data_IF_400554905734
#
_entry.id   IF_400554905734
#
_cell.length_a   1.000
_cell.length_b   1.000
_cell.length_c   1.000
_cell.angle_alpha   90.00
_cell.angle_beta   90.00
_cell.angle_gamma   90.00
#
_symmetry.space_group_name_H-M   'P 1'
#
loop_
_entity.id
_entity.type
_entity.pdbx_description
1 polymer ?
#
# COMPACT_ATOMS: atom_id res chain seq x y z
N UNK A 1 -43.56 -40.01 -38.07
CA UNK A 1 -42.30 -38.34 -37.70
C UNK A 1 -42.23 -38.16 -36.66
N UNK A 2 -41.12 -38.51 -35.96
CA UNK A 2 -40.35 -38.57 -34.59
C UNK A 2 -39.92 -37.00 -34.44
N UNK A 3 -40.27 -36.16 -33.64
CA UNK A 3 -39.46 -35.03 -33.23
C UNK A 3 -38.51 -35.14 -32.40
N UNK A 4 -37.07 -35.11 -32.63
CA UNK A 4 -36.51 -35.01 -31.68
C UNK A 4 -35.95 -33.57 -31.66
N UNK A 5 -36.14 -33.18 -30.36
CA UNK A 5 -36.06 -31.90 -29.37
C UNK A 5 -34.76 -31.93 -28.78
N UNK A 6 -33.74 -30.92 -29.36
CA UNK A 6 -32.52 -31.12 -28.78
C UNK A 6 -32.45 -30.22 -27.40
N UNK A 7 -32.25 -30.32 -26.56
CA UNK A 7 -31.89 -29.89 -25.30
C UNK A 7 -30.97 -29.40 -25.07
N UNK A 8 -30.40 -27.96 -25.51
CA UNK A 8 -28.99 -27.17 -25.36
C UNK A 8 -29.36 -27.20 -23.95
N UNK A 9 -28.13 -27.86 -23.24
CA UNK A 9 -27.69 -27.49 -21.82
C UNK A 9 -26.61 -26.18 -22.13
N UNK A 10 -27.19 -25.22 -21.73
CA UNK A 10 -26.63 -24.07 -21.24
C UNK A 10 -25.88 -23.76 -20.41
N UNK A 11 -24.66 -24.76 -20.27
CA UNK A 11 -24.18 -24.54 -18.95
C UNK A 11 -23.43 -23.06 -18.65
N UNK A 12 -24.21 -22.74 -18.21
CA UNK A 12 -23.96 -21.66 -17.05
C UNK A 12 -23.13 -21.91 -16.13
N UNK A 13 -21.46 -22.15 -16.42
CA UNK A 13 -20.70 -22.54 -15.27
C UNK A 13 -20.46 -21.16 -13.96
N UNK A 14 -21.31 -21.45 -12.78
CA UNK A 14 -21.54 -20.64 -11.82
C UNK A 14 -19.72 -21.15 -11.40
N UNK A 15 -18.75 -20.32 -11.66
CA UNK A 15 -17.38 -20.87 -11.28
C UNK A 15 -17.42 -20.42 -10.21
N UNK A 16 -18.08 -21.15 -8.76
CA UNK A 16 -16.92 -20.71 -7.39
C UNK A 16 -15.81 -20.64 -7.21
N UNK A 17 -15.53 -19.61 -6.23
CA UNK A 17 -14.63 -19.29 -5.59
C UNK A 17 -13.36 -20.87 -5.26
N UNK A 18 -12.61 -21.07 -5.42
CA UNK A 18 -11.73 -22.46 -5.10
C UNK A 18 -10.83 -21.71 -3.75
N UNK A 19 -10.33 -22.58 -2.55
CA UNK A 19 -9.32 -22.65 -1.76
C UNK A 19 -8.27 -21.92 -2.33
N UNK A 20 -7.56 -21.28 -1.54
CA UNK A 20 -7.56 -20.96 -0.40
C UNK A 20 -8.50 -19.20 -0.48
N UNK A 21 -9.21 -19.03 -1.87
CA UNK A 21 -10.18 -17.62 -1.76
C UNK A 21 -11.36 -17.56 -1.38
N UNK A 22 -11.78 -18.55 -0.83
CA UNK A 22 -13.10 -18.81 -0.31
C UNK A 22 -13.65 -18.70 0.92
N UNK A 23 -12.70 -18.43 2.25
CA UNK A 23 -12.58 -18.30 3.16
C UNK A 23 -11.90 -16.76 3.83
N UNK A 24 -13.51 -15.76 3.66
CA UNK A 24 -12.82 -14.23 4.32
C UNK A 24 -14.18 -13.76 4.63
N UNK A 25 -13.80 -12.45 5.12
CA UNK A 25 -15.39 -12.22 6.30
C UNK A 25 -16.08 -11.53 5.60
N UNK A 26 -17.29 -11.35 6.20
CA UNK A 26 -18.77 -10.79 5.13
C UNK A 26 -18.25 -9.31 4.97
N UNK A 27 -18.70 -8.58 4.04
CA UNK A 27 -18.27 -7.12 3.60
C UNK A 27 -19.79 -6.71 3.64
N UNK A 28 -19.97 -6.67 5.13
CA UNK A 28 -21.20 -5.74 5.35
C UNK A 28 -21.04 -4.19 5.43
N UNK A 29 -21.68 -3.44 5.16
CA UNK A 29 -21.18 -1.94 5.89
C UNK A 29 -20.93 -2.15 6.96
N UNK A 30 -19.67 -0.91 7.83
CA UNK A 30 -19.38 -0.27 7.01
C UNK A 30 -18.13 -0.34 5.76
N UNK A 31 -18.25 -2.28 5.80
CA UNK A 31 -17.08 -2.42 4.34
C UNK A 31 -18.33 -2.59 2.75
N UNK A 32 -17.28 -2.93 1.91
CA UNK A 32 -17.97 -3.09 0.80
C UNK A 32 -17.23 -3.81 -0.20
N UNK A 33 -17.74 -4.76 -0.71
CA UNK A 33 -16.78 -6.12 -2.28
C UNK A 33 -17.23 -5.95 -2.88
N UNK A 34 -16.55 -6.09 -4.16
CA UNK A 34 -16.57 -6.26 -5.43
C UNK A 34 -15.38 -7.40 -5.63
N UNK A 35 -16.40 -8.40 -6.60
CA UNK A 35 -15.07 -8.90 -7.14
C UNK A 35 -15.39 -8.98 -9.08
N UNK A 36 -13.90 -9.20 -9.59
CA UNK A 36 -13.09 -8.77 -10.94
C UNK A 36 -13.44 -10.33 -11.21
N UNK A 37 -13.51 -11.11 -12.57
CA UNK A 37 -13.38 -12.31 -12.86
C UNK A 37 -11.91 -11.47 -13.96
N UNK A 38 -11.06 -12.78 -13.92
CA UNK A 38 -9.75 -12.83 -15.25
C UNK A 38 -10.88 -12.89 -16.77
N UNK A 39 -10.06 -11.78 -17.26
CA UNK A 39 -9.96 -11.52 -18.82
C UNK A 39 -8.89 -12.40 -19.25
N UNK A 40 -8.76 -13.48 -20.20
CA UNK A 40 -7.75 -13.79 -20.66
C UNK A 40 -6.61 -12.79 -21.85
N UNK A 41 -7.29 -11.76 -22.20
CA UNK A 41 -7.08 -11.04 -23.35
C UNK A 41 -5.34 -10.64 -22.99
N UNK A 42 -4.03 -10.67 -23.76
CA UNK A 42 -3.38 -9.84 -23.81
C UNK A 42 -3.39 -8.24 -23.16
N UNK A 43 -2.83 -7.90 -21.75
CA UNK A 43 -2.87 -6.61 -21.22
C UNK A 43 -4.10 -6.63 -20.57
N UNK A 44 -5.22 -7.43 -20.18
CA UNK A 44 -6.19 -7.35 -19.52
C UNK A 44 -6.12 -8.45 -18.18
N UNK A 45 -6.65 -8.19 -17.11
CA UNK A 45 -6.38 -8.46 -15.88
C UNK A 45 -6.58 -10.20 -15.59
N UNK A 46 -5.67 -10.72 -15.49
CA UNK A 46 -5.54 -12.21 -15.79
C UNK A 46 -5.83 -13.03 -14.59
N UNK A 47 -6.17 -12.61 -13.38
CA UNK A 47 -6.61 -13.35 -12.32
C UNK A 47 -7.77 -12.58 -11.77
N UNK A 48 -8.76 -13.60 -10.85
CA UNK A 48 -9.97 -13.07 -10.45
C UNK A 48 -9.55 -11.91 -9.34
N UNK A 49 -10.04 -11.03 -8.87
CA UNK A 49 -9.64 -9.57 -7.92
C UNK A 49 -11.04 -9.23 -7.20
N UNK A 50 -10.77 -9.41 -5.66
CA UNK A 50 -11.60 -8.91 -4.95
C UNK A 50 -11.15 -7.49 -4.50
N UNK A 51 -11.94 -6.81 -4.61
CA UNK A 51 -11.79 -5.15 -4.06
C UNK A 51 -12.50 -5.35 -2.81
N UNK A 52 -11.89 -4.91 -1.89
CA UNK A 52 -12.92 -4.52 -0.43
C UNK A 52 -12.43 -3.52 0.04
N UNK A 53 -13.27 -2.47 0.38
CA UNK A 53 -13.19 -1.25 0.74
C UNK A 53 -13.84 -0.97 2.63
N UNK A 54 -13.26 -0.07 3.55
CA UNK A 54 -14.26 -0.07 4.40
C UNK A 54 -13.75 1.34 4.30
N UNK A 55 -14.97 2.20 4.57
CA UNK A 55 -15.50 3.09 4.92
C UNK A 55 -15.56 4.00 6.10
N UNK A 56 -14.77 4.85 6.63
CA UNK A 56 -15.33 5.38 8.20
C UNK A 56 -17.00 5.92 8.45
N UNK A 57 -17.20 5.10 9.45
CA UNK A 57 -18.75 5.94 9.56
C UNK A 57 -19.02 7.31 9.84
N UNK A 58 -19.88 7.75 9.56
CA UNK A 58 -20.15 9.21 9.60
C UNK A 58 -18.72 10.22 8.75
N UNK A 59 -18.36 9.38 7.77
CA UNK A 59 -18.14 10.64 6.88
C UNK A 59 -19.04 11.15 6.10
N UNK A 60 -18.80 12.13 5.96
CA UNK A 60 -19.84 12.60 4.74
C UNK A 60 -19.14 12.81 3.08
N UNK A 61 -17.61 12.87 3.21
CA UNK A 61 -16.88 12.82 2.04
C UNK A 61 -15.63 12.55 2.37
N UNK A 62 -15.23 11.57 1.53
CA UNK A 62 -13.97 11.08 1.46
C UNK A 62 -13.09 11.96 0.94
N UNK A 63 -11.96 12.44 1.80
CA UNK A 63 -10.66 13.08 1.22
C UNK A 63 -9.29 12.62 0.29
N UNK A 64 -9.51 10.97 0.81
CA UNK A 64 -8.39 10.03 -0.15
C UNK A 64 -8.59 9.07 -0.15
N UNK A 65 -7.77 7.97 -0.45
CA UNK A 65 -8.02 5.88 -0.07
C UNK A 65 -6.57 6.05 0.22
N UNK A 66 -6.33 5.29 1.04
CA UNK A 66 -5.44 4.00 1.66
C UNK A 66 -5.51 2.78 1.14
N UNK A 67 -4.39 2.34 0.61
CA UNK A 67 -4.58 1.13 -0.18
C UNK A 67 -3.11 0.38 0.37
N UNK A 68 -3.39 -0.95 0.76
CA UNK A 68 -2.83 -2.06 1.23
C UNK A 68 -2.69 -3.56 0.71
N UNK A 69 -1.75 -3.26 -0.43
CA UNK A 69 -1.44 -4.08 -1.70
C UNK A 69 -0.95 -5.43 -0.73
N UNK A 70 -1.21 -6.82 -0.70
CA UNK A 70 -0.40 -7.93 -0.95
C UNK A 70 0.57 -8.16 -1.84
N UNK A 71 1.46 -9.31 -1.15
CA UNK A 71 2.55 -10.06 -2.07
C UNK A 71 2.07 -10.92 -2.73
N UNK A 72 2.75 -10.93 -3.81
CA UNK A 72 2.82 -12.90 -4.52
C UNK A 72 2.66 -13.90 -4.22
N UNK A 73 1.66 -14.65 -4.39
CA UNK A 73 1.63 -16.09 -4.37
C UNK A 73 0.44 -16.61 -3.33
N UNK A 74 -0.49 -17.43 -3.04
CA UNK A 74 -1.63 -17.88 -2.59
C UNK A 74 -1.71 -16.92 -1.09
N UNK A 75 -0.36 -17.87 -0.06
CA UNK A 75 -0.10 -17.24 1.24
C UNK A 75 0.10 -15.46 1.26
N UNK A 76 0.14 -14.60 0.77
CA UNK A 76 -0.11 -13.55 0.70
C UNK A 76 -1.16 -13.05 -0.02
N UNK A 77 -2.06 -13.44 -1.07
CA UNK A 77 -3.36 -13.15 -1.61
C UNK A 77 -4.51 -13.70 -0.67
N UNK A 78 -4.32 -14.27 0.42
CA UNK A 78 -5.00 -14.81 1.66
C UNK A 78 -5.13 -13.51 2.69
N UNK A 79 -3.75 -13.08 2.80
CA UNK A 79 -3.45 -12.21 3.96
C UNK A 79 -4.09 -10.62 3.10
N UNK A 80 -4.05 -10.59 2.15
CA UNK A 80 -5.26 -9.71 1.32
C UNK A 80 -6.65 -9.84 1.97
N UNK A 81 -7.14 -10.47 1.88
CA UNK A 81 -8.55 -10.58 2.15
C UNK A 81 -9.21 -10.07 3.39
N UNK A 82 -8.15 -9.96 3.93
CA UNK A 82 -8.59 -9.16 5.92
C UNK A 82 -7.83 -7.80 5.71
N UNK A 83 -6.89 -7.04 4.84
CA UNK A 83 -6.70 -5.78 4.92
C UNK A 83 -7.23 -4.99 4.98
N UNK A 84 -8.64 -4.71 4.61
CA UNK A 84 -9.53 -4.08 4.83
C UNK A 84 -9.79 -3.92 6.26
N UNK A 85 -9.73 -4.62 7.03
CA UNK A 85 -10.28 -4.80 8.49
C UNK A 85 -9.16 -4.98 9.48
N UNK A 86 -7.97 -4.36 8.96
CA UNK A 86 -6.48 -3.88 9.89
C UNK A 86 -7.05 -2.79 10.55
N UNK A 87 -7.46 -2.60 12.10
CA UNK A 87 -7.63 -1.71 12.82
C UNK A 87 -6.84 -0.78 12.73
N UNK A 88 -5.79 -0.37 12.68
CA UNK A 88 -4.40 0.53 12.59
C UNK A 88 -4.11 1.08 11.39
N UNK A 89 -4.74 0.46 10.67
CA UNK A 89 -4.75 1.08 9.06
C UNK A 89 -5.77 1.81 8.70
N UNK A 90 -7.11 1.28 9.82
CA UNK A 90 -8.20 1.74 9.65
C UNK A 90 -8.49 3.01 10.16
N UNK A 91 -7.09 3.21 11.10
CA UNK A 91 -7.62 4.53 12.33
C UNK A 91 -6.41 5.63 11.16
N UNK A 92 -5.43 5.38 10.39
CA UNK A 92 -4.79 6.60 9.82
C UNK A 92 -6.17 6.62 8.63
N UNK A 93 -6.73 6.02 7.97
CA UNK A 93 -7.59 6.12 7.27
C UNK A 93 -8.62 7.18 7.45
N UNK A 94 -9.25 6.81 8.91
CA UNK A 94 -10.14 7.53 9.75
C UNK A 94 -9.83 8.82 9.73
N UNK A 95 -8.30 9.29 10.27
CA UNK A 95 -7.72 10.70 11.02
C UNK A 95 -7.57 11.69 9.61
N UNK A 96 -7.43 11.04 8.42
CA UNK A 96 -7.46 11.91 7.22
C UNK A 96 -8.67 11.88 6.37
N UNK A 97 -10.04 11.19 7.10
CA UNK A 97 -10.88 10.81 6.17
C UNK A 97 -10.59 10.40 5.01
N UNK A 98 -10.14 9.35 4.76
CA UNK A 98 -9.77 8.50 4.12
C UNK A 98 -10.45 7.10 4.11
N UNK A 99 -10.77 6.31 3.16
CA UNK A 99 -11.73 5.06 2.63
C UNK A 99 -9.94 4.58 2.76
N UNK A 100 -10.02 2.82 3.67
CA UNK A 100 -9.19 2.14 3.48
C UNK A 100 -9.49 0.83 2.37
N UNK A 101 -8.60 0.60 1.21
CA UNK A 101 -9.06 -0.63 0.44
C UNK A 101 -7.74 -1.57 0.31
N UNK A 102 -8.47 -2.65 0.35
CA UNK A 102 -7.13 -4.04 -0.15
C UNK A 102 -7.92 -4.92 -1.09
N UNK A 103 -7.33 -4.66 -2.57
CA UNK A 103 -7.13 -5.81 -3.41
C UNK A 103 -6.52 -6.95 -2.10
N UNK A 104 -7.48 -8.11 -3.05
CA UNK A 104 -6.79 -9.93 -3.24
C UNK A 104 -6.89 -10.46 -4.36
N UNK A 105 -5.45 -10.67 -4.90
CA UNK A 105 -5.23 -10.97 -6.64
C UNK A 105 -6.20 -12.45 -6.16
N UNK A 106 -6.61 -13.51 -7.23
CA UNK A 106 -7.03 -15.18 -6.48
C UNK A 106 -5.57 -15.36 -7.88
N UNK A 107 -3.95 -14.98 -7.44
CA UNK A 107 -3.01 -15.59 -7.86
C UNK A 107 -2.79 -17.33 -7.95
N UNK A 108 -2.70 -17.99 -8.70
CA UNK A 108 -2.25 -19.95 -8.16
C UNK A 108 -0.59 -19.43 -7.80
N UNK A 109 -0.20 -20.17 -6.71
CA UNK A 109 1.01 -20.22 -5.88
C UNK A 109 2.05 -20.00 -6.93
N UNK A 110 2.25 -20.89 -8.17
CA UNK A 110 3.50 -21.00 -9.24
C UNK A 110 3.17 -20.05 -10.20
N UNK A 111 1.92 -19.36 -10.23
CA UNK A 111 1.67 -18.42 -11.35
C UNK A 111 2.74 -17.10 -11.84
N UNK A 112 2.72 -16.63 -12.65
CA UNK A 112 3.88 -15.30 -13.03
C UNK A 112 3.05 -14.08 -12.26
N UNK A 113 3.33 -13.90 -10.77
CA UNK A 113 2.72 -12.54 -10.07
C UNK A 113 2.65 -11.23 -11.06
N UNK A 114 3.75 -11.16 -12.17
CA UNK A 114 3.75 -10.04 -13.52
C UNK A 114 2.16 -9.78 -13.87
N UNK A 115 1.82 -10.76 -13.94
CA UNK A 115 0.24 -10.33 -14.80
C UNK A 115 -0.18 -9.71 -13.74
N UNK A 116 -0.46 -9.68 -12.81
CA UNK A 116 -1.15 -8.08 -11.95
C UNK A 116 -0.28 -7.01 -11.15
N UNK A 117 0.56 -7.81 -10.98
CA UNK A 117 1.61 -6.69 -10.51
C UNK A 117 2.86 -5.97 -10.95
N UNK A 118 2.87 -5.92 -12.27
CA UNK A 118 2.83 -4.78 -13.37
C UNK A 118 1.53 -4.70 -13.57
N UNK A 119 0.80 -3.00 -13.22
CA UNK A 119 -0.33 -2.23 -13.12
C UNK A 119 -0.72 -2.60 -14.42
N UNK A 120 0.33 -2.19 -15.67
CA UNK A 120 0.18 -2.21 -17.04
C UNK A 120 -0.52 -3.33 -17.44
N UNK A 121 -0.49 -4.70 -17.02
CA UNK A 121 -1.47 -5.74 -17.43
C UNK A 121 -2.79 -5.43 -17.06
N UNK A 122 -3.54 -4.55 -16.86
CA UNK A 122 -4.86 -4.38 -16.43
C UNK A 122 -5.71 -4.33 -15.32
N UNK A 123 -4.38 -4.12 -14.15
CA UNK A 123 -4.85 -4.44 -12.52
C UNK A 123 -4.93 -3.23 -12.17
N UNK A 124 -4.37 -2.00 -13.22
CA UNK A 124 -4.88 -0.56 -12.98
C UNK A 124 -6.06 -0.01 -12.98
N UNK A 125 -6.41 -0.64 -14.35
CA UNK A 125 -7.71 -0.24 -15.49
C UNK A 125 -9.32 -0.90 -14.20
N UNK A 126 -8.83 -2.29 -13.81
CA UNK A 126 -9.37 -3.04 -12.54
C UNK A 126 -9.81 -2.21 -11.32
N UNK A 127 -8.45 -1.82 -10.91
CA UNK A 127 -8.60 -0.78 -10.13
C UNK A 127 -9.34 0.51 -10.21
N UNK A 128 -9.08 1.27 -10.87
CA UNK A 128 -9.62 2.32 -11.38
C UNK A 128 -11.10 2.21 -11.61
N UNK A 129 -12.05 1.10 -12.46
CA UNK A 129 -13.26 0.91 -12.07
C UNK A 129 -13.72 -0.10 -10.89
N UNK A 130 -12.93 -0.59 -10.33
CA UNK A 130 -13.43 -1.03 -8.80
C UNK A 130 -13.41 0.60 -7.66
N UNK A 131 -12.87 1.58 -7.71
CA UNK A 131 -12.75 2.60 -7.39
C UNK A 131 -14.34 3.17 -7.28
N UNK A 132 -14.41 3.55 -8.68
CA UNK A 132 -16.16 3.85 -9.35
C UNK A 132 -17.60 3.01 -8.96
N UNK A 133 -17.08 1.90 -9.44
CA UNK A 133 -18.16 1.43 -8.81
C UNK A 133 -18.19 0.75 -7.17
N UNK A 134 -17.25 0.52 -6.63
CA UNK A 134 -17.10 0.62 -4.90
C UNK A 134 -18.06 2.07 -4.20
N UNK A 135 -17.42 3.19 -5.35
CA UNK A 135 -18.57 4.43 -5.11
C UNK A 135 -19.65 4.72 -4.77
N UNK A 136 -20.08 3.91 -5.96
CA UNK A 136 -21.58 3.57 -6.59
C UNK A 136 -22.32 2.67 -5.34
N UNK A 137 -21.80 1.76 -4.99
CA UNK A 137 -22.59 0.91 -4.16
C UNK A 137 -22.22 1.14 -2.67
N UNK A 138 -21.27 2.29 -2.27
CA UNK A 138 -21.07 2.55 -0.94
C UNK A 138 -22.01 4.35 -0.40
N UNK A 139 -22.51 4.35 -1.57
CA UNK A 139 -22.63 5.94 -1.98
C UNK A 139 -22.05 6.97 -1.57
N UNK A 140 -20.66 6.79 -1.81
CA UNK A 140 -19.29 7.71 -1.77
C UNK A 140 -18.84 7.55 -3.23
N UNK A 141 -19.61 8.51 -4.50
CA UNK A 141 -19.13 8.74 -6.05
C UNK A 141 -17.78 8.86 -5.78
N UNK A 142 -17.20 10.29 -5.02
CA UNK A 142 -15.87 10.73 -5.04
C UNK A 142 -14.90 9.60 -4.97
N UNK A 143 -15.08 8.39 -4.20
CA UNK A 143 -13.91 7.21 -4.29
C UNK A 143 -12.88 6.93 -5.66
N UNK A 144 -13.80 7.44 -7.00
CA UNK A 144 -12.97 7.51 -8.24
C UNK A 144 -12.12 8.35 -8.48
N UNK A 145 -12.26 9.52 -7.88
CA UNK A 145 -11.08 10.73 -8.27
C UNK A 145 -10.61 10.98 -6.79
N UNK A 146 -10.55 11.02 -5.69
CA UNK A 146 -9.97 11.19 -4.53
C UNK A 146 -8.54 10.40 -4.84
N UNK A 147 -7.40 10.64 -4.07
CA UNK A 147 -6.08 10.68 -4.31
C UNK A 147 -5.66 9.55 -3.15
N UNK A 148 -4.41 8.62 -3.48
CA UNK A 148 -4.35 7.99 -2.99
C UNK A 148 -2.60 7.98 -1.93
N UNK A 149 -2.66 7.16 -1.07
CA UNK A 149 -1.85 6.73 -0.50
C UNK A 149 -1.31 4.98 -0.26
N UNK A 150 -0.51 5.07 -1.40
CA UNK A 150 -0.17 3.07 -1.38
C UNK A 150 0.94 2.80 -0.57
N UNK A 151 0.35 1.37 0.27
CA UNK A 151 0.78 0.43 0.84
C UNK A 151 1.47 -0.75 -0.31
N UNK A 152 2.27 -1.47 -0.12
CA UNK A 152 2.43 -2.55 -1.19
C UNK A 152 3.85 -3.49 -0.47
N UNK A 153 3.39 -4.61 -0.52
CA UNK A 153 4.65 -5.61 -0.22
C UNK A 153 4.85 -6.41 -1.02
N UNK A 154 6.38 -6.87 -1.69
CA UNK A 154 6.86 -7.64 -2.67
C UNK A 154 6.18 -7.29 -3.94
N UNK A 155 5.65 -7.99 -4.59
CA UNK A 155 4.86 -7.69 -5.63
C UNK A 155 3.87 -5.97 -5.84
N UNK A 156 2.73 -6.66 -4.41
CA UNK A 156 2.41 -5.22 -4.42
C UNK A 156 3.38 -4.05 -4.29
N UNK A 157 4.19 -3.81 -3.72
CA UNK A 157 5.74 -2.79 -3.96
C UNK A 157 5.64 -2.83 -5.31
N UNK A 158 5.89 -3.43 -6.04
CA UNK A 158 5.65 -3.21 -7.73
C UNK A 158 4.78 -2.37 -8.02
N UNK A 159 3.83 -3.33 -7.95
CA UNK A 159 1.86 -2.15 -7.98
C UNK A 159 2.31 -0.70 -7.46
N UNK A 160 2.52 -1.01 -6.20
CA UNK A 160 1.82 0.81 -5.67
C UNK A 160 3.66 1.42 -6.16
N UNK A 161 4.28 0.93 -6.65
CA UNK A 161 5.55 1.56 -7.46
C UNK A 161 5.23 2.09 -8.85
N UNK A 162 4.81 1.42 -9.38
CA UNK A 162 4.40 1.32 -10.78
C UNK A 162 2.65 1.91 -11.11
N UNK A 163 1.86 2.11 -10.25
CA UNK A 163 0.82 3.14 -10.10
C UNK A 163 1.30 4.48 -9.88
N UNK A 164 2.43 4.60 -8.58
CA UNK A 164 3.04 5.72 -8.81
C UNK A 164 3.85 6.49 -9.92
N UNK A 165 4.22 5.62 -10.60
CA UNK A 165 5.03 6.49 -11.72
C UNK A 165 3.70 6.61 -13.07
N UNK A 166 2.52 5.57 -13.20
CA UNK A 166 1.46 5.71 -14.24
C UNK A 166 0.50 7.11 -14.16
N UNK A 167 -0.03 7.17 -12.76
CA UNK A 167 -0.61 8.30 -12.03
C UNK A 167 0.02 8.87 -10.97
N UNK A 168 0.98 9.97 -11.10
CA UNK A 168 1.48 10.57 -9.61
C UNK A 168 0.70 11.36 -9.49
N UNK A 169 0.09 12.29 -9.93
CA UNK A 169 -0.81 13.37 -9.52
C UNK A 169 -1.80 12.66 -9.02
N UNK A 170 -2.35 11.42 -8.65
CA UNK A 170 -3.35 10.75 -8.04
C UNK A 170 -2.63 10.32 -6.78
N UNK A 171 -1.42 9.99 -6.67
CA UNK A 171 -0.46 10.04 -5.30
C UNK A 171 -0.16 10.59 -4.27
N UNK A 172 -0.82 10.10 -3.17
CA UNK A 172 -0.32 11.05 -2.06
C UNK A 172 1.20 10.84 -1.89
N UNK A 173 1.50 9.48 -1.31
CA UNK A 173 2.89 8.67 -1.07
C UNK A 173 2.35 7.63 -1.14
N UNK A 174 4.11 6.61 -1.22
CA UNK A 174 4.02 5.48 -1.55
C UNK A 174 5.08 4.68 -0.54
N UNK A 175 4.62 3.22 0.10
CA UNK A 175 5.54 2.81 0.62
C UNK A 175 6.06 1.64 -0.05
N UNK A 176 7.80 1.41 0.04
CA UNK A 176 7.80 0.10 -0.95
C UNK A 176 7.94 -1.40 0.00
N UNK A 177 7.65 -1.99 0.45
CA UNK A 177 7.90 -2.97 1.28
C UNK A 177 8.23 -4.55 0.36
N UNK A 178 9.27 -4.42 0.60
CA UNK A 178 10.75 -5.61 -0.21
C UNK A 178 10.05 -5.99 -1.80
N UNK A 179 9.75 -4.44 -2.35
CA UNK A 179 9.38 -4.52 -3.75
C UNK A 179 9.39 -3.46 -4.43
N UNK A 180 9.94 -3.17 -5.27
CA UNK A 180 10.20 -1.61 -6.35
C UNK A 180 9.97 -1.72 -7.66
N UNK A 181 9.40 -1.36 -8.54
CA UNK A 181 9.49 -1.66 -9.94
C UNK A 181 10.24 -1.09 -10.93
N UNK A 182 10.69 -1.92 -12.18
CA UNK A 182 11.81 -1.62 -12.91
C UNK A 182 11.84 -0.22 -13.60
N UNK A 183 12.99 0.91 -12.96
CA UNK A 183 13.21 1.79 -14.22
C UNK A 183 14.52 1.75 -15.59
N UNK A 184 14.74 0.70 -15.62
CA UNK A 184 16.13 0.47 -16.76
C UNK A 184 15.50 -1.02 -16.51
N UNK A 185 15.95 -1.58 -17.96
CA UNK A 185 16.14 -2.84 -18.53
C UNK A 185 17.07 -3.46 -17.34
N UNK A 186 16.24 -5.06 -17.03
CA UNK A 186 17.16 -6.15 -16.01
C UNK A 186 17.54 -7.08 -16.83
N UNK A 187 18.73 -7.48 -17.15
CA UNK A 187 18.89 -8.41 -18.51
C UNK A 187 18.80 -9.77 -17.28
N UNK A 188 18.92 -9.80 -15.78
CA UNK A 188 18.81 -10.87 -14.91
C UNK A 188 16.91 -10.82 -14.81
N UNK A 189 16.58 -10.37 -15.65
CA UNK A 189 14.65 -10.25 -14.70
C UNK A 189 14.18 -9.66 -16.07
N UNK A 190 14.23 -10.73 -17.76
CA UNK A 190 13.64 -10.30 -18.74
C UNK A 190 12.20 -10.14 -18.37
N UNK A 191 11.37 -10.67 -17.70
CA UNK A 191 10.61 -10.81 -17.58
C UNK A 191 9.30 -9.71 -17.17
N UNK A 192 10.13 -8.80 -16.12
CA UNK A 192 10.06 -7.48 -15.44
C UNK A 192 10.39 -6.17 -16.31
N UNK A 193 8.91 -5.34 -17.00
CA UNK A 193 9.66 -4.72 -18.10
C UNK A 193 9.79 -3.69 -17.51
N UNK A 194 10.76 -2.85 -17.75
CA UNK A 194 11.09 -1.24 -16.97
C UNK A 194 9.80 -0.51 -17.33
N UNK A 195 9.05 0.66 -16.15
CA UNK A 195 8.54 1.86 -16.51
C UNK A 195 9.05 3.15 -17.02
N UNK A 196 8.06 3.37 -17.92
CA UNK A 196 8.33 4.76 -18.63
C UNK A 196 8.72 5.69 -17.66
N UNK A 197 9.96 6.66 -17.60
CA UNK A 197 10.22 7.87 -16.89
C UNK A 197 8.70 8.56 -16.84
N UNK A 198 8.39 9.03 -15.75
CA UNK A 198 7.56 9.82 -15.12
C UNK A 198 8.35 11.59 -14.28
N UNK A 199 8.90 12.59 -14.89
CA UNK A 199 8.93 13.60 -13.73
C UNK A 199 8.07 13.56 -12.38
N UNK A 200 6.60 13.96 -12.95
CA UNK A 200 5.93 14.28 -11.91
C UNK A 200 5.97 12.81 -10.53
N UNK A 201 6.05 11.69 -10.95
CA UNK A 201 6.70 11.06 -9.54
C UNK A 201 7.50 11.49 -8.73
N UNK A 202 8.30 12.23 -8.96
CA UNK A 202 9.93 13.15 -8.37
C UNK A 202 9.10 13.75 -7.18
N UNK A 203 8.00 14.30 -7.62
CA UNK A 203 6.85 15.20 -6.12
C UNK A 203 6.35 14.20 -5.35
N UNK A 204 6.26 12.56 -5.56
CA UNK A 204 5.39 11.86 -4.70
C UNK A 204 6.91 11.22 -3.74
N UNK A 205 6.77 11.40 -2.20
CA UNK A 205 7.14 10.78 -1.22
C UNK A 205 6.73 8.98 -1.47
N UNK A 206 8.04 8.85 -1.30
CA UNK A 206 8.89 7.30 -1.20
C UNK A 206 9.16 6.57 -0.41
N UNK A 207 9.24 5.25 0.00
CA UNK A 207 9.70 4.74 0.59
C UNK A 207 10.54 3.13 0.23
N UNK A 208 11.49 3.27 0.52
CA UNK A 208 11.85 1.51 0.20
C UNK A 208 12.17 0.63 1.53
N UNK A 209 11.40 -0.42 1.90
CA UNK A 209 11.94 -0.95 3.41
C UNK A 209 11.59 -2.38 2.95
N UNK A 210 13.00 -2.49 2.27
CA UNK A 210 13.55 -4.17 2.41
C UNK A 210 13.77 -4.96 3.90
N UNK A 211 13.52 -5.74 4.34
CA UNK A 211 13.99 -6.38 5.79
C UNK A 211 15.84 -6.50 5.68
N UNK A 212 16.68 -6.55 6.40
CA UNK A 212 18.17 -6.78 5.94
C UNK A 212 18.46 -7.92 5.38
N UNK A 213 18.07 -9.12 5.49
CA UNK A 213 17.99 -10.15 5.00
C UNK A 213 18.25 -10.21 3.43
N UNK A 214 17.46 -9.26 2.77
CA UNK A 214 17.32 -9.70 1.99
C UNK A 214 18.12 -8.27 0.34
N UNK A 215 19.80 -9.14 0.91
CA UNK A 215 20.67 -8.36 0.12
C UNK A 215 21.68 -7.37 0.78
N UNK A 216 20.91 -6.89 2.06
CA UNK A 216 21.76 -6.06 3.35
C UNK A 216 22.77 -6.51 3.77
N UNK A 217 22.65 -7.33 4.67
CA UNK A 217 23.35 -8.64 5.57
C UNK A 217 23.66 -9.77 4.83
N UNK A 218 22.14 -10.77 4.07
CA UNK A 218 22.36 -12.32 3.51
C UNK A 218 22.29 -11.85 2.41
N UNK A 219 23.50 -11.90 1.92
CA UNK A 219 23.73 -12.01 0.65
C UNK A 219 23.84 -12.68 -0.79
N UNK A 220 23.14 -14.18 -0.17
CA UNK A 220 22.83 -15.24 -0.99
C UNK A 220 21.27 -15.29 -0.83
N UNK A 221 20.88 -16.54 -1.60
CA UNK A 221 19.25 -17.50 -1.59
C UNK A 221 18.55 -16.27 -2.35
N UNK A 222 17.13 -16.51 -2.12
CA UNK A 222 16.31 -16.26 -2.95
C UNK A 222 15.98 -14.37 -2.77
N UNK A 223 15.53 -13.89 -2.09
CA UNK A 223 15.49 -13.13 -2.00
C UNK A 223 16.65 -11.68 -1.91
N UNK A 224 17.99 -12.16 -2.05
CA UNK A 224 19.64 -11.48 -1.80
C UNK A 224 19.53 -10.33 -2.70
N UNK A 225 18.64 -10.17 -3.95
CA UNK A 225 18.67 -9.45 -5.12
C UNK A 225 17.51 -8.25 -4.34
N UNK A 226 16.67 -8.14 -3.35
CA UNK A 226 15.79 -7.04 -3.54
C UNK A 226 16.98 -6.32 -3.00
N UNK A 227 17.99 -6.06 -2.39
CA UNK A 227 18.57 -4.85 -1.70
C UNK A 227 19.11 -4.31 -3.10
N UNK A 228 19.52 -5.10 -4.10
CA UNK A 228 20.58 -4.39 -5.09
C UNK A 228 19.06 -3.61 -6.16
N UNK A 229 18.17 -3.90 -6.05
CA UNK A 229 16.89 -3.50 -6.91
C UNK A 229 16.76 -2.19 -6.11
N UNK A 230 16.27 -2.09 -4.76
CA UNK A 230 15.80 -0.68 -4.23
C UNK A 230 17.38 0.74 -4.07
N UNK A 231 18.68 -0.30 -3.89
CA UNK A 231 19.61 0.95 -4.46
C UNK A 231 19.21 1.40 -6.11
N UNK A 232 19.05 0.68 -6.86
CA UNK A 232 19.27 0.83 -8.24
C UNK A 232 17.98 2.05 -8.35
N UNK A 233 16.68 1.87 -7.94
CA UNK A 233 15.65 2.55 -7.74
C UNK A 233 15.77 3.89 -7.18
N UNK A 234 16.04 3.44 -5.88
CA UNK A 234 16.49 4.52 -4.82
C UNK A 234 17.64 5.44 -5.50
N UNK A 235 18.45 5.44 -6.42
CA UNK A 235 19.60 5.98 -6.80
C UNK A 235 18.64 6.54 -8.17
N UNK A 236 17.89 5.73 -8.77
CA UNK A 236 17.22 6.86 -10.31
C UNK A 236 16.35 7.85 -9.41
N UNK A 237 15.84 7.63 -8.44
CA UNK A 237 14.69 8.99 -8.05
C UNK A 237 15.57 9.88 -7.34
N UNK A 238 16.63 9.56 -6.17
CA UNK A 238 16.85 10.80 -5.44
C UNK A 238 18.11 11.26 -6.66
N UNK A 239 18.73 10.61 -7.24
CA UNK A 239 19.67 11.52 -8.19
C UNK A 239 18.99 12.62 -9.61
N UNK A 240 17.44 12.41 -9.64
CA UNK A 240 16.79 12.88 -10.20
C UNK A 240 15.91 14.21 -9.29
N UNK A 241 16.52 14.27 -7.70
CA UNK A 241 16.03 15.23 -6.93
C UNK A 241 14.77 14.49 -6.76
N UNK A 242 14.22 13.38 -6.77
CA UNK A 242 13.05 13.06 -5.67
C UNK A 242 12.98 12.84 -4.33
N UNK A 243 11.62 12.89 -3.92
CA UNK A 243 11.26 12.36 -2.65
C UNK A 243 11.63 11.38 -2.07
N UNK A 244 12.47 10.48 -2.07
CA UNK A 244 12.74 8.82 -1.59
C UNK A 244 13.56 8.89 -0.16
N UNK A 245 13.06 7.73 0.53
CA UNK A 245 13.97 6.71 1.75
C UNK A 245 14.30 5.89 1.29
N UNK A 246 14.84 5.29 2.45
CA UNK A 246 15.41 3.78 2.42
C UNK A 246 15.29 3.61 4.41
N UNK A 247 14.24 2.56 4.81
CA UNK A 247 14.13 2.41 5.56
C UNK A 247 14.30 1.03 6.07
N UNK A 248 15.50 -0.10 6.25
CA UNK A 248 16.04 -1.12 6.42
C UNK A 248 15.48 -1.79 7.59
N UNK A 249 14.69 -2.98 7.40
CA UNK A 249 14.08 -3.57 8.69
C UNK A 249 15.33 -4.77 9.72
N UNK A 250 15.69 -3.90 10.60
CA UNK A 250 17.10 -5.21 11.01
C UNK A 250 16.82 -6.29 11.26
N UNK A 251 15.59 -6.81 11.83
CA UNK A 251 14.96 -8.11 12.46
C UNK A 251 14.32 -9.25 11.36
N UNK A 252 13.84 -8.20 10.12
CA UNK A 252 13.04 -8.86 9.30
C UNK A 252 13.76 -9.80 8.34
N UNK A 253 13.59 -10.83 7.01
CA UNK A 253 13.82 -10.89 6.19
C UNK A 253 12.18 -10.69 5.10
N UNK A 254 11.64 -11.16 4.52
CA UNK A 254 10.87 -11.07 3.56
C UNK A 254 9.27 -10.52 3.41
N UNK A 255 9.13 -10.92 5.26
CA UNK A 255 8.20 -10.78 5.19
C UNK A 255 7.87 -9.48 5.67
N UNK A 256 6.68 -8.84 6.43
CA UNK A 256 6.54 -7.12 6.76
C UNK A 256 6.64 -6.85 8.37
N UNK A 257 7.42 -7.61 8.96
CA UNK A 257 7.79 -7.34 10.52
C UNK A 257 6.87 -6.14 10.91
N UNK A 258 8.09 -5.75 11.96
CA UNK A 258 7.30 -4.57 12.34
C UNK A 258 7.50 -2.89 11.79
N UNK A 259 7.28 -2.81 10.10
CA UNK A 259 7.10 -1.96 9.48
C UNK A 259 5.87 -0.95 9.49
N UNK A 260 4.91 -1.48 9.86
CA UNK A 260 3.64 -0.71 10.13
C UNK A 260 3.90 0.54 11.28
N UNK A 261 4.49 0.37 12.32
CA UNK A 261 5.11 1.32 13.60
C UNK A 261 6.21 2.62 12.75
N UNK A 262 6.47 2.28 11.50
CA UNK A 262 6.93 3.44 10.87
C UNK A 262 5.94 3.87 9.66
N UNK A 263 5.72 2.91 9.12
CA UNK A 263 4.68 3.45 7.67
C UNK A 263 4.07 4.01 7.91
N UNK A 264 2.92 3.74 8.90
CA UNK A 264 1.85 4.51 9.36
C UNK A 264 2.24 5.97 9.74
N UNK A 265 2.69 6.26 11.18
CA UNK A 265 3.26 7.84 11.17
C UNK A 265 3.72 8.13 9.85
N UNK A 266 4.30 7.67 9.39
CA UNK A 266 5.16 8.46 7.59
C UNK A 266 3.98 8.61 6.81
N UNK A 267 2.90 7.71 6.61
CA UNK A 267 1.70 8.04 5.89
C UNK A 267 0.97 9.18 6.24
N UNK A 268 0.48 9.39 7.82
CA UNK A 268 0.51 10.87 8.21
C UNK A 268 1.01 11.92 7.92
N UNK A 269 2.04 11.67 7.96
CA UNK A 269 2.93 13.28 7.73
C UNK A 269 2.55 13.30 6.22
N UNK A 270 2.90 12.35 5.57
CA UNK A 270 2.18 12.46 4.01
C UNK A 270 1.27 13.44 3.68
N UNK A 271 -0.14 12.46 4.16
CA UNK A 271 -1.46 12.59 4.23
C UNK A 271 -1.92 14.27 4.41
N UNK A 272 -1.53 14.41 5.57
CA UNK A 272 -1.72 15.78 6.08
C UNK A 272 -0.81 17.12 5.49
N UNK A 273 0.36 16.27 4.91
CA UNK A 273 1.07 17.43 4.32
C UNK A 273 0.91 17.69 2.73
N UNK A 274 -0.36 16.65 1.53
CA UNK A 274 -0.55 17.08 0.43
C UNK A 274 -1.61 16.78 -0.02
N UNK A 275 -2.83 16.40 1.11
CA UNK A 275 -4.20 16.21 0.92
C UNK A 275 -4.75 17.43 0.34
N UNK A 276 -5.12 17.71 -0.84
CA UNK A 276 -6.04 19.13 -0.91
C UNK A 276 -6.64 19.91 -0.09
N UNK A 277 -6.56 20.67 0.44
CA UNK A 277 -7.34 21.50 1.33
C UNK A 277 -8.56 21.41 0.66
N UNK A 278 -9.18 21.82 -0.31
CA UNK A 278 -10.51 21.63 -0.75
C UNK A 278 -10.63 20.60 -1.81
N UNK A 279 -11.23 19.91 -1.61
CA UNK A 279 -11.04 19.02 -2.33
C UNK A 279 -11.97 18.98 -3.48
N UNK A 280 -11.21 18.03 -5.02
CA UNK A 280 -11.30 18.18 -6.17
C UNK A 280 -10.24 19.48 -6.78
N UNK A 281 -9.44 19.78 -5.57
CA UNK A 281 -8.07 20.35 -6.30
C UNK A 281 -7.11 19.23 -6.24
N UNK A 282 -5.60 20.08 -6.76
CA UNK A 282 -4.56 18.92 -6.92
C UNK A 282 -3.87 18.77 -5.43
N UNK A 283 -3.01 17.61 -5.77
CA UNK A 283 -2.56 17.40 -4.38
C UNK A 283 -1.31 18.62 -4.13
N UNK A 284 -1.44 18.51 -3.34
CA UNK A 284 -0.02 20.02 -2.13
C UNK A 284 1.26 19.19 -3.01
N UNK A 285 2.28 20.45 -2.66
CA UNK A 285 3.37 19.80 -2.65
C UNK A 285 3.96 19.74 -1.27
N UNK A 286 5.17 18.37 -1.18
CA UNK A 286 5.90 18.27 0.40
C UNK A 286 6.09 19.76 0.61
N UNK A 287 6.36 20.25 1.66
CA UNK A 287 7.55 20.85 2.24
C UNK A 287 8.57 20.94 2.55
N UNK A 288 9.16 21.71 1.57
CA UNK A 288 11.00 21.37 1.43
C UNK A 288 11.94 22.16 2.45
N UNK A 289 11.55 23.12 2.85
CA UNK A 289 12.37 23.51 4.38
C UNK A 289 12.40 22.61 5.64
N UNK A 290 11.57 21.52 6.06
CA UNK A 290 11.26 20.73 7.11
C UNK A 290 12.07 18.83 7.02
N UNK A 291 12.66 19.22 5.68
CA UNK A 291 13.42 17.84 5.10
C UNK A 291 14.72 17.50 6.53
N UNK A 292 14.57 16.22 6.48
CA UNK A 292 15.85 16.06 7.11
C UNK A 292 16.37 14.72 6.54
N UNK A 293 18.03 14.69 6.48
CA UNK A 293 18.52 13.74 5.66
C UNK A 293 19.48 12.45 6.22
N UNK A 294 19.58 11.42 5.63
CA UNK A 294 20.84 10.13 6.27
C UNK A 294 21.38 9.92 5.40
N UNK A 295 22.76 9.20 5.58
CA UNK A 295 23.42 8.63 4.78
C UNK A 295 22.62 7.30 4.20
N UNK A 296 22.84 6.45 3.04
CA UNK A 296 22.30 5.13 3.35
C UNK A 296 22.95 4.34 4.29
N UNK A 297 22.30 3.28 4.96
CA UNK A 297 22.30 2.50 5.59
C UNK A 297 23.04 3.02 7.33
N UNK A 298 23.06 4.68 7.63
CA UNK A 298 23.50 5.03 8.72
C UNK A 298 21.80 4.58 9.70
N UNK A 299 22.20 5.12 10.95
CA UNK A 299 21.09 5.12 11.75
C UNK A 299 20.77 6.37 12.29
N UNK A 300 21.63 7.41 11.92
CA UNK A 300 21.07 8.80 12.03
C UNK A 300 20.96 9.60 11.18
N UNK A 301 19.76 10.84 11.16
CA UNK A 301 19.18 11.58 10.33
C UNK A 301 19.68 12.75 11.32
N UNK A 302 20.37 13.83 10.17
CA UNK A 302 20.34 15.34 10.72
C UNK A 302 19.06 16.34 9.97
N UNK A 303 18.93 17.18 10.44
CA UNK A 303 18.22 18.60 9.80
C UNK A 303 18.89 18.45 8.35
N UNK A 304 17.84 19.05 6.94
CA UNK A 304 18.84 19.27 5.65
C UNK A 304 19.31 20.11 5.82
N UNK A 305 19.78 21.15 6.47
CA UNK A 305 20.33 22.37 6.97
C UNK A 305 21.71 21.71 7.45
N UNK A 306 22.04 21.31 8.04
CA UNK A 306 23.24 20.13 8.53
C UNK A 306 23.88 19.33 7.91
N UNK A 307 23.21 18.71 7.11
CA UNK A 307 23.69 17.56 6.23
C UNK A 307 24.51 17.88 5.18
N UNK A 308 25.91 17.85 6.11
CA UNK A 308 27.08 17.86 4.89
C UNK A 308 27.73 17.04 4.06
N UNK A 309 26.62 15.90 3.60
CA UNK A 309 26.39 15.04 2.26
C UNK A 309 25.81 15.12 1.30
N UNK A 310 25.95 14.99 0.12
CA UNK A 310 25.00 14.89 -1.10
C UNK A 310 23.92 14.78 -1.17
N UNK A 311 22.84 15.89 -0.88
CA UNK A 311 21.52 15.44 -0.64
C UNK A 311 20.86 14.83 -2.16
N UNK A 312 21.25 14.33 -2.69
CA UNK A 312 20.48 13.73 -3.79
C UNK A 312 21.13 12.52 -3.97
N UNK A 313 21.88 12.28 -2.87
CA UNK A 313 22.34 10.64 -2.58
C UNK A 313 21.93 10.14 -1.25
N UNK A 314 21.05 11.29 -0.38
CA UNK A 314 20.91 10.88 0.84
C UNK A 314 19.38 10.29 1.23
N UNK A 315 18.92 9.98 1.81
CA UNK A 315 17.53 9.09 2.66
C UNK A 315 16.91 10.40 2.85
N UNK A 316 16.03 10.88 1.95
CA UNK A 316 14.82 11.68 2.37
C UNK A 316 14.02 11.74 3.62
N UNK A 317 13.72 12.28 4.42
CA UNK A 317 12.43 12.11 5.50
C UNK A 317 12.56 13.12 5.30
N UNK A 318 10.64 13.53 5.33
CA UNK A 318 9.66 14.25 5.46
C UNK A 318 9.93 15.93 6.65
N UNK A 319 9.60 15.09 8.04
CA UNK A 319 10.27 16.22 8.81
C UNK A 319 11.09 15.25 9.95
N UNK A 320 11.26 16.28 11.21
CA UNK A 320 11.93 15.81 12.05
C UNK A 320 11.09 14.75 13.20
N UNK A 321 9.80 14.96 13.26
CA UNK A 321 9.19 13.83 13.82
C UNK A 321 9.41 12.30 13.38
N UNK A 322 9.32 12.47 11.94
CA UNK A 322 9.57 10.99 11.04
C UNK A 322 11.02 11.00 10.92
N UNK A 323 11.76 11.89 11.47
CA UNK A 323 13.49 11.53 11.33
C UNK A 323 13.83 11.02 12.17
N UNK A 324 13.13 11.24 13.51
CA UNK A 324 13.30 10.35 15.08
C UNK A 324 12.54 9.20 14.81
N UNK A 325 11.61 8.61 14.22
CA UNK A 325 10.85 7.68 14.72
C UNK A 325 11.75 6.71 13.21
N UNK A 326 11.98 6.89 12.27
CA UNK A 326 13.05 6.27 11.37
C UNK A 326 14.17 5.56 12.33
N UNK A 327 14.85 6.73 13.08
CA UNK A 327 16.35 6.44 13.66
C UNK A 327 15.86 5.05 14.83
N UNK A 328 14.84 5.06 15.07
CA UNK A 328 14.42 4.03 15.96
C UNK A 328 14.00 3.20 15.34
N UNK A 329 13.69 2.94 14.35
CA UNK A 329 13.21 1.92 13.33
C UNK A 329 14.14 1.03 12.66
N UNK A 330 14.95 1.97 12.08
CA UNK A 330 16.35 1.21 11.51
C UNK A 330 17.35 0.58 12.69
N UNK A 331 16.92 1.03 13.54
CA UNK A 331 18.23 0.40 14.70
C UNK A 331 17.70 -0.63 15.60
N UNK A 332 16.17 -0.70 15.87
CA UNK A 332 16.02 -2.25 16.25
C UNK A 332 14.66 -2.42 16.46
N UNK A 333 13.81 -1.28 15.11
CA UNK A 333 12.42 -1.64 15.10
C UNK A 333 11.86 -1.00 16.30
N UNK A 334 11.98 -0.59 17.34
CA UNK A 334 11.07 -0.26 18.63
C UNK A 334 10.47 0.93 18.50
N UNK A 335 9.93 1.47 17.96
CA UNK A 335 9.18 2.63 17.38
C UNK A 335 8.50 3.54 19.26
N UNK A 336 9.09 4.32 20.19
CA UNK A 336 8.61 5.00 20.79
C UNK A 336 6.78 5.03 21.02
N UNK A 337 6.04 4.55 21.63
CA UNK A 337 4.85 5.70 21.97
C UNK A 337 4.58 5.64 23.83
N UNK A 338 4.10 6.71 23.65
CA UNK A 338 3.69 7.21 24.91
C UNK A 338 2.66 8.01 25.48
N UNK A 339 1.98 8.10 24.02
CA UNK A 339 0.47 8.61 23.55
C UNK A 339 -0.29 7.44 24.74
N UNK A 340 -1.27 8.02 25.41
CA UNK A 340 -2.16 7.10 26.17
C UNK A 340 -3.58 6.35 24.76
N UNK A 341 -3.97 5.74 24.93
CA UNK A 341 -5.02 5.05 23.67
C UNK A 341 -6.38 5.87 24.06
N UNK A 342 -7.45 6.07 22.76
CA UNK A 342 -7.96 6.74 22.93
C UNK A 342 -8.57 6.34 24.04
N UNK A 343 -9.73 7.42 24.33
CA UNK A 343 -10.64 6.92 25.26
C UNK A 343 -11.83 6.13 24.54
N UNK A 344 -12.47 5.57 25.51
CA UNK A 344 -13.84 4.58 25.14
C UNK A 344 -14.60 5.56 24.77
N UNK A 345 -15.58 5.22 24.22
CA UNK A 345 -16.75 5.67 23.88
C UNK A 345 -18.25 5.07 24.18
N UNK A 346 -19.41 5.81 24.18
CA UNK A 346 -21.27 5.02 24.18
C UNK A 346 -20.65 4.32 25.66
N UNK A 347 -20.67 4.67 26.22
CA UNK A 347 -20.65 3.93 27.48
C UNK A 347 -21.70 3.65 27.72
N UNK A 348 -22.67 2.77 28.07
CA UNK A 348 -23.74 2.03 28.39
C UNK A 348 -23.78 1.24 29.90
N UNK A 349 -24.55 1.08 30.71
CA UNK A 349 -24.45 0.54 32.02
C UNK A 349 -26.10 -0.16 32.12
N UNK A 350 -26.55 -0.96 32.34
CA UNK A 350 -27.36 -1.92 32.23
C UNK A 350 -27.27 -2.95 32.75
N UNK A 351 -27.90 -2.74 34.83
CA UNK A 351 -27.26 -3.38 36.01
C UNK A 351 -26.18 -4.16 36.31
N UNK A 352 -25.73 -5.03 36.28
CA UNK A 352 -24.07 -5.59 36.29
C UNK A 352 -23.05 -5.02 35.22
N UNK A 353 -23.60 -4.99 34.25
CA UNK A 353 -22.43 -4.92 33.27
C UNK A 353 -22.92 -3.31 31.85
N UNK A 354 -21.25 -3.17 31.83
CA UNK A 354 -20.67 -1.83 31.37
C UNK A 354 -20.92 -2.47 29.58
N UNK A 355 -21.27 -1.55 28.94
CA UNK A 355 -20.63 -1.44 27.33
C UNK A 355 -20.11 -1.07 26.76
N UNK A 356 -19.07 -0.82 25.93
CA UNK A 356 -18.43 0.20 25.30
C UNK A 356 -17.83 0.25 24.15
N UNK A 357 -17.62 1.14 23.13
CA UNK A 357 -16.68 1.18 22.46
C UNK A 357 -15.60 1.91 22.29
N UNK A 358 -14.55 1.10 21.55
CA UNK A 358 -12.97 1.82 21.49
C UNK A 358 -12.69 1.58 19.99
N UNK A 359 -11.75 2.88 19.43
CA UNK A 359 -10.82 3.20 18.58
C UNK A 359 -9.57 3.04 18.45
N UNK A 360 -8.92 1.88 17.61
CA UNK A 360 -7.66 1.79 17.21
C UNK A 360 -6.68 2.87 17.46
N UNK A 361 -5.66 3.03 18.37
CA UNK A 361 -5.19 3.81 18.11
C UNK A 361 -3.98 4.12 17.20
N UNK A 362 -3.70 5.52 16.86
CA UNK A 362 -2.33 5.59 15.30
C UNK A 362 -1.84 5.57 15.57
N UNK A 363 -0.46 5.54 16.95
CA UNK A 363 0.33 5.47 17.19
C UNK A 363 1.19 3.75 17.15
N UNK A 364 -0.11 3.19 17.72
CA UNK A 364 0.38 1.72 18.43
C UNK A 364 -0.61 0.49 18.45
N UNK A 365 -1.86 1.29 17.58
CA UNK A 365 -3.05 0.07 17.07
C UNK A 365 -3.65 -0.46 18.07
N UNK A 366 -4.05 -1.49 18.04
CA UNK A 366 -4.95 -2.69 19.25
C UNK A 366 -4.00 -3.05 20.71
N UNK A 367 -2.42 -3.05 20.43
CA UNK A 367 -1.76 -3.37 21.35
C UNK A 367 -1.02 -2.58 22.52
N UNK A 368 -1.99 -2.92 23.47
CA UNK A 368 -1.31 -2.59 24.97
C UNK A 368 -0.94 -4.09 25.73
#
# INVERSE_FOLDING_TARGET
MFRTIFFFLLGVGLWGQTPPYDVFPDADPPYYRLRYEANPDPGKLQFPVKYTVWIPEGVERLEGLVVHQHGCGEGSCKSGLTGAWDLHWQALAQKHKCALLAPSYEQPEKANCQLWCDPRNGSDEAFLQALKDLGKISSHPELGEVPWALWGHSGGGHWAGGMTLLYPERVVACWLRSGVPLLEANPERENVLPHAWNAAALQVPMMCNPGTKEGVTVKTGRFARVWSANQRFFSKIRHSHGLIGIAVDPLSAHECGNQRYLAIPWFDACLEARLPKVAGESLRNMPSGQAWYAQILDEKAVPAKEYSGNPNQAVWLPNGKIAKLWMHYVKDTEIPDRTPPPSPFGIRVSGNRITWQAQADLESGISH
#
